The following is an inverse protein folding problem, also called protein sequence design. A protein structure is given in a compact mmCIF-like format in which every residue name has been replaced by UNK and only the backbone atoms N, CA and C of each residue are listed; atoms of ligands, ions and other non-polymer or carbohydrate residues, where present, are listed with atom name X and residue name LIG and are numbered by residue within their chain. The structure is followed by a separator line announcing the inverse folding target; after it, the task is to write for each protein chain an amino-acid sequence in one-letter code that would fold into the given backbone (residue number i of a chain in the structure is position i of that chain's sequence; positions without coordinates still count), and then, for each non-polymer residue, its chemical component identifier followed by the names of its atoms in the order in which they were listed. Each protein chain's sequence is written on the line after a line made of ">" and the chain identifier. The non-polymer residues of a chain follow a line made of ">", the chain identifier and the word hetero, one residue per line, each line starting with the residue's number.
data_IF_512626552344
#
_entry.id   IF_512626552344
#
_cell.length_a   1.000
_cell.length_b   1.000
_cell.length_c   1.000
_cell.angle_alpha   90.00
_cell.angle_beta   90.00
_cell.angle_gamma   90.00
#
_symmetry.space_group_name_H-M   'P 1'
#
loop_
_entity.id
_entity.type
_entity.pdbx_description
1 polymer ?
#
# COMPACT_ATOMS: atom_id res chain seq x y z
N UNK A 1 -32.24 11.93 -8.57
CA UNK A 1 -31.51 11.71 -7.69
C UNK A 1 -29.82 11.01 -8.13
N UNK A 2 -30.20 10.63 -9.73
CA UNK A 2 -28.98 9.90 -10.54
C UNK A 2 -27.54 10.89 -11.02
N UNK A 3 -28.57 12.17 -11.32
CA UNK A 3 -27.35 12.87 -11.96
C UNK A 3 -26.15 13.52 -11.19
N UNK A 4 -26.71 13.64 -9.84
CA UNK A 4 -25.83 14.18 -8.51
C UNK A 4 -24.34 13.04 -8.42
N UNK A 5 -25.11 12.08 -8.13
CA UNK A 5 -23.87 10.50 -7.97
C UNK A 5 -23.14 10.68 -9.15
N UNK A 6 -23.63 10.81 -10.73
CA UNK A 6 -22.60 10.38 -12.03
C UNK A 6 -21.81 11.75 -11.61
N UNK A 7 -21.88 13.26 -11.25
CA UNK A 7 -21.15 14.29 -11.41
C UNK A 7 -20.14 13.78 -10.57
N UNK A 8 -20.34 13.49 -9.42
CA UNK A 8 -19.17 13.54 -8.49
C UNK A 8 -18.58 12.70 -8.53
N UNK A 9 -18.89 11.15 -9.36
CA UNK A 9 -17.83 10.24 -9.82
C UNK A 9 -16.86 11.00 -10.90
N UNK A 10 -17.45 11.67 -11.83
CA UNK A 10 -16.65 12.46 -12.90
C UNK A 10 -15.76 13.09 -12.02
N UNK A 11 -15.86 14.17 -11.45
CA UNK A 11 -15.09 14.95 -11.17
C UNK A 11 -13.99 14.45 -9.77
N UNK A 12 -14.58 13.39 -9.49
CA UNK A 12 -13.17 12.44 -8.68
C UNK A 12 -12.57 11.82 -9.77
N UNK A 13 -13.18 11.27 -11.15
CA UNK A 13 -12.11 10.06 -12.07
C UNK A 13 -11.18 11.24 -12.61
N UNK A 14 -11.83 13.05 -12.97
CA UNK A 14 -10.87 13.89 -13.59
C UNK A 14 -9.62 14.13 -12.49
N UNK A 15 -9.85 14.52 -11.24
CA UNK A 15 -8.75 15.00 -10.05
C UNK A 15 -7.92 13.75 -10.06
N UNK A 16 -8.77 12.31 -9.93
CA UNK A 16 -7.40 10.89 -9.87
C UNK A 16 -6.14 10.97 -11.19
N UNK A 17 -6.84 11.41 -12.36
CA UNK A 17 -6.16 11.32 -13.93
C UNK A 17 -4.67 11.60 -13.51
N UNK A 18 -4.97 13.10 -12.88
CA UNK A 18 -4.02 14.54 -12.78
C UNK A 18 -2.93 13.59 -11.82
N UNK A 19 -3.39 13.10 -10.96
CA UNK A 19 -2.54 12.42 -9.64
C UNK A 19 -1.53 11.64 -9.77
N UNK A 20 -1.91 10.46 -9.76
CA UNK A 20 -0.66 9.00 -10.28
C UNK A 20 -0.25 9.40 -11.25
N UNK A 21 1.15 9.80 -11.36
CA UNK A 21 2.36 9.50 -12.31
C UNK A 21 3.23 8.41 -11.71
N UNK A 22 3.55 7.49 -12.39
CA UNK A 22 4.72 6.78 -11.97
C UNK A 22 5.46 7.60 -11.80
N UNK A 23 6.83 7.16 -10.87
CA UNK A 23 7.89 8.07 -10.09
C UNK A 23 7.74 9.15 -9.41
N UNK A 24 6.20 9.69 -9.38
CA UNK A 24 6.41 11.23 -9.03
C UNK A 24 6.80 11.25 -7.54
N UNK A 25 7.89 11.46 -7.05
CA UNK A 25 7.69 11.25 -5.72
C UNK A 25 7.75 12.73 -4.58
N UNK A 26 7.54 12.88 -3.25
CA UNK A 26 6.81 14.08 -2.43
C UNK A 26 8.14 13.80 -1.35
N UNK A 27 8.78 14.81 -1.52
CA UNK A 27 9.75 15.25 -0.70
C UNK A 27 9.12 15.31 0.68
N UNK A 28 7.77 16.42 0.94
CA UNK A 28 7.38 16.56 1.92
C UNK A 28 6.25 15.17 2.88
N UNK A 29 5.91 14.81 1.76
CA UNK A 29 5.45 13.33 2.35
C UNK A 29 6.60 12.96 2.94
N UNK A 30 7.66 12.00 2.40
CA UNK A 30 8.76 11.55 2.72
C UNK A 30 8.75 12.07 4.02
N UNK A 31 9.52 13.38 3.93
CA UNK A 31 9.64 14.07 5.83
C UNK A 31 8.76 13.37 6.92
N UNK A 32 7.52 14.03 6.34
CA UNK A 32 6.95 14.23 7.25
C UNK A 32 6.42 12.45 7.89
N UNK A 33 6.10 11.69 6.75
CA UNK A 33 5.92 10.08 7.26
C UNK A 33 7.09 9.25 7.93
N UNK A 34 8.49 9.86 7.78
CA UNK A 34 9.99 9.67 8.10
C UNK A 34 9.53 10.28 9.95
N UNK A 35 9.27 11.63 10.13
CA UNK A 35 9.28 11.56 11.48
C UNK A 35 8.24 11.26 11.89
N UNK A 36 7.15 10.77 11.65
CA UNK A 36 5.91 10.01 12.35
C UNK A 36 6.33 8.66 12.69
N UNK A 37 7.23 7.91 12.26
CA UNK A 37 7.41 6.39 12.10
C UNK A 37 8.99 5.66 12.81
N UNK A 38 9.30 6.49 13.14
CA UNK A 38 10.44 6.44 13.67
C UNK A 38 11.47 4.88 12.71
N UNK A 39 11.43 5.25 11.60
CA UNK A 39 12.39 4.55 11.07
C UNK A 39 13.34 5.06 10.27
N UNK A 40 14.88 4.20 11.25
CA UNK A 40 16.14 4.44 10.96
C UNK A 40 16.30 4.20 9.48
N UNK A 41 18.06 4.65 9.32
CA UNK A 41 18.33 4.88 7.95
C UNK A 41 18.02 3.81 6.71
N UNK A 42 17.86 2.14 7.66
CA UNK A 42 17.31 0.78 7.11
C UNK A 42 16.34 0.81 7.05
N UNK A 43 15.14 2.05 6.97
CA UNK A 43 13.82 2.11 6.62
C UNK A 43 13.48 3.10 6.11
N UNK A 44 14.28 3.75 5.36
CA UNK A 44 13.93 5.17 5.01
C UNK A 44 13.41 4.31 3.47
N UNK A 45 11.88 5.08 3.38
CA UNK A 45 11.29 5.03 2.22
C UNK A 45 11.13 6.58 1.73
N UNK A 46 10.78 6.20 0.02
CA UNK A 46 10.46 7.75 -0.56
C UNK A 46 8.92 7.65 -0.69
N UNK A 47 7.78 8.54 -0.25
CA UNK A 47 6.77 8.19 -0.55
C UNK A 47 6.41 8.92 -2.15
N UNK A 48 5.33 8.54 -2.77
CA UNK A 48 4.25 9.89 -3.50
C UNK A 48 3.49 10.13 -3.19
N UNK A 49 3.30 11.26 -3.65
CA UNK A 49 2.33 12.27 -2.95
C UNK A 49 0.99 11.76 -2.21
N UNK A 50 0.66 11.69 -1.46
CA UNK A 50 -0.75 10.79 -0.61
C UNK A 50 -1.65 11.39 -1.23
N UNK A 51 -2.80 10.53 -1.82
CA UNK A 51 -4.05 11.09 -2.03
C UNK A 51 -4.93 10.72 -0.40
N UNK A 52 -5.74 11.86 -0.32
CA UNK A 52 -6.79 11.92 0.55
C UNK A 52 -8.00 12.00 -0.30
N UNK A 53 -9.04 11.24 0.06
CA UNK A 53 -10.60 11.28 -0.40
C UNK A 53 -10.98 12.16 0.21
N UNK A 54 -11.38 13.53 -0.44
CA UNK A 54 -11.99 14.98 0.48
C UNK A 54 -12.97 14.83 0.99
N UNK A 55 -13.95 14.64 1.95
CA UNK A 55 -15.33 14.51 2.37
C UNK A 55 -15.63 13.22 2.87
N UNK A 56 -15.54 13.11 4.22
CA UNK A 56 -16.35 13.16 5.43
C UNK A 56 -15.95 12.92 6.68
N UNK A 57 -16.23 12.90 8.03
CA UNK A 57 -15.94 12.75 8.82
C UNK A 57 -15.07 11.33 8.95
N UNK A 58 -14.05 10.96 9.14
CA UNK A 58 -13.31 9.52 9.24
C UNK A 58 -14.77 9.25 10.56
N UNK A 59 -14.97 7.75 10.08
CA UNK A 59 -15.00 6.82 11.70
C UNK A 59 -13.67 6.64 12.72
N UNK A 60 -13.99 6.56 13.80
CA UNK A 60 -13.07 6.45 15.51
C UNK A 60 -12.22 5.24 14.47
N UNK A 61 -12.68 4.51 14.32
CA UNK A 61 -12.19 3.23 13.95
C UNK A 61 -12.08 2.91 11.72
N UNK A 62 -10.88 3.23 11.33
CA UNK A 62 -10.96 2.56 9.63
C UNK A 62 -10.14 1.05 9.87
N UNK A 63 -10.46 0.77 8.44
CA UNK A 63 -9.97 -0.62 8.41
C UNK A 63 -8.24 0.03 7.47
N UNK A 64 -7.62 -0.42 8.00
CA UNK A 64 -5.70 -0.23 7.51
C UNK A 64 -5.33 -1.42 6.62
N UNK A 65 -5.18 -1.47 4.99
CA UNK A 65 -4.29 -2.14 4.57
C UNK A 65 -3.64 -2.01 4.14
N UNK A 66 -2.54 -2.99 4.10
CA UNK A 66 -1.17 -2.64 3.81
C UNK A 66 -0.35 -3.94 2.68
N UNK A 67 -0.10 -3.31 1.91
CA UNK A 67 0.44 -4.50 0.55
C UNK A 67 1.73 -4.14 0.91
N UNK A 68 3.20 -4.78 1.47
CA UNK A 68 4.14 -4.96 1.13
C UNK A 68 5.08 -5.84 0.41
N UNK A 69 4.82 -5.36 -1.28
CA UNK A 69 5.35 -6.13 -2.42
C UNK A 69 6.76 -6.08 -2.26
N UNK A 70 7.50 -7.26 -2.90
CA UNK A 70 9.13 -7.16 -3.07
C UNK A 70 9.28 -7.94 -4.73
N UNK A 71 9.55 -7.24 -5.44
CA UNK A 71 9.67 -7.37 -6.51
C UNK A 71 11.31 -8.49 -7.06
N UNK A 72 11.25 -9.65 -7.57
CA UNK A 72 12.40 -10.42 -8.49
C UNK A 72 13.63 -9.76 -8.72
N UNK A 73 13.33 -8.35 -9.31
CA UNK A 73 14.64 -7.72 -9.96
C UNK A 73 14.26 -6.19 -9.55
N UNK A 74 15.40 -5.60 -9.91
CA UNK A 74 15.40 -4.05 -9.70
C UNK A 74 15.01 -3.85 -11.08
N UNK A 75 14.67 -4.41 -12.52
CA UNK A 75 13.98 -4.01 -13.58
C UNK A 75 13.02 -4.13 -13.59
N UNK A 76 11.86 -5.14 -12.49
CA UNK A 76 10.92 -4.84 -12.06
C UNK A 76 9.97 -3.52 -11.33
N UNK A 77 10.94 -3.06 -10.91
CA UNK A 77 10.50 -1.54 -9.92
C UNK A 77 9.50 -0.59 -10.88
N UNK A 78 10.03 -0.86 -11.74
CA UNK A 78 9.53 -0.10 -13.04
C UNK A 78 8.29 -0.09 -13.41
N UNK A 79 8.02 -1.69 -13.66
CA UNK A 79 6.46 -1.84 -14.40
C UNK A 79 5.61 -2.11 -12.95
N UNK A 80 5.74 -2.47 -11.93
CA UNK A 80 5.95 -2.42 -10.43
C UNK A 80 5.03 -0.53 -10.02
N UNK A 81 5.95 0.25 -10.58
CA UNK A 81 5.74 1.80 -10.11
C UNK A 81 4.45 1.97 -11.09
N UNK A 82 4.26 1.89 -12.49
CA UNK A 82 3.53 1.93 -13.78
C UNK A 82 1.86 1.25 -12.63
N UNK A 83 2.26 -0.09 -12.27
CA UNK A 83 0.69 -0.74 -11.60
C UNK A 83 0.37 -0.15 -10.32
N UNK A 84 1.37 0.22 -9.57
CA UNK A 84 0.98 0.68 -8.41
C UNK A 84 0.31 2.02 -8.73
N UNK A 85 0.39 2.82 -9.45
CA UNK A 85 -0.28 3.80 -9.98
C UNK A 85 -1.88 3.50 -10.36
N UNK A 86 -1.66 2.31 -11.05
CA UNK A 86 -3.08 2.37 -11.79
C UNK A 86 -4.05 1.65 -10.21
N UNK A 87 -3.91 1.19 -9.41
CA UNK A 87 -3.99 0.27 -8.46
C UNK A 87 -4.32 2.10 -7.44
N UNK A 88 -3.52 3.13 -7.48
CA UNK A 88 -4.04 4.16 -6.46
C UNK A 88 -5.19 4.83 -7.24
N UNK A 89 -5.46 5.05 -8.86
CA UNK A 89 -6.38 5.50 -9.53
C UNK A 89 -7.97 4.91 -9.32
N UNK A 90 -7.74 3.44 -8.79
CA UNK A 90 -8.69 2.22 -8.36
C UNK A 90 -9.39 2.17 -7.16
N UNK A 91 -8.15 2.66 -6.15
CA UNK A 91 -8.77 2.82 -4.41
C UNK A 91 -9.60 4.18 -4.68
N UNK A 92 -8.88 5.37 -5.36
CA UNK A 92 -9.45 6.42 -4.95
C UNK A 92 -11.00 6.73 -5.70
N UNK A 93 -10.92 5.83 -6.75
CA UNK A 93 -12.36 6.06 -7.17
C UNK A 93 -13.40 4.50 -6.84
N UNK A 94 -12.87 3.62 -5.87
CA UNK A 94 -13.90 3.34 -4.87
C UNK A 94 -14.82 3.73 -3.76
N UNK A 95 -15.97 3.21 -3.67
CA UNK A 95 -16.85 4.15 -2.26
C UNK A 95 -15.93 3.32 -1.35
N UNK A 96 -16.32 4.12 -0.21
CA UNK A 96 -15.67 4.15 0.88
C UNK A 96 -14.28 4.02 1.79
N UNK A 97 -13.39 4.24 0.09
CA UNK A 97 -12.19 4.39 0.29
C UNK A 97 -11.53 5.66 0.77
N UNK A 98 -10.97 6.01 1.95
CA UNK A 98 -10.80 7.16 2.43
C UNK A 98 -9.46 7.42 2.29
N UNK A 99 -8.35 6.95 1.70
CA UNK A 99 -7.12 7.35 1.33
C UNK A 99 -5.62 6.47 0.39
N UNK A 100 -4.99 6.89 0.10
CA UNK A 100 -4.58 5.87 -0.44
C UNK A 100 -2.41 6.83 -0.40
N UNK A 101 -1.51 5.78 -0.07
CA UNK A 101 -0.17 6.21 0.40
C UNK A 101 0.78 5.27 -0.34
N UNK A 102 1.30 5.20 -1.39
CA UNK A 102 2.60 4.28 -1.95
C UNK A 102 3.96 4.97 -1.39
N UNK A 103 4.46 4.20 -0.99
CA UNK A 103 6.46 3.78 -0.98
C UNK A 103 7.43 3.39 -1.27
N UNK A 104 8.31 3.55 -1.36
CA UNK A 104 9.19 2.84 -1.70
C UNK A 104 10.73 2.48 -1.01
N UNK A 105 11.47 1.36 -0.72
CA UNK A 105 12.38 1.28 0.17
C UNK A 105 13.18 0.68 -0.67
N UNK A 106 14.45 1.99 -0.99
CA UNK A 106 15.53 1.53 -2.39
C UNK A 106 16.49 0.52 -1.81
N UNK A 107 16.98 0.29 -0.30
CA UNK A 107 17.92 -0.41 -0.05
C UNK A 107 17.39 -2.10 0.45
N UNK A 108 16.05 -1.97 0.72
CA UNK A 108 14.94 -3.02 0.55
C UNK A 108 14.39 -4.04 -0.56
N UNK A 109 14.48 -3.23 -1.36
CA UNK A 109 13.50 -3.39 -2.74
C UNK A 109 12.07 -3.51 -2.93
N UNK A 110 11.64 -2.65 -1.44
CA UNK A 110 10.16 -2.80 -1.47
C UNK A 110 9.65 -1.86 -1.70
N UNK A 111 8.21 -2.22 -2.43
CA UNK A 111 7.54 -1.08 -2.32
C UNK A 111 6.07 -1.47 -1.34
N UNK A 112 5.52 -0.61 -1.13
CA UNK A 112 4.79 -0.35 0.36
C UNK A 112 3.37 0.41 -0.81
N UNK A 113 1.88 -0.57 -0.38
CA UNK A 113 1.01 0.53 -0.33
C UNK A 113 0.45 0.09 0.93
N UNK A 114 -0.90 2.14 1.87
CA UNK A 114 -1.23 1.77 2.88
C UNK A 114 -2.42 2.19 2.12
N UNK A 115 -3.55 1.91 2.00
CA UNK A 115 -4.60 2.20 1.51
C UNK A 115 -5.86 1.97 3.13
N UNK A 116 -6.55 3.36 2.89
CA UNK A 116 -7.15 3.59 4.43
C UNK A 116 -8.81 2.99 3.78
N UNK A 117 -9.76 3.06 4.64
CA UNK A 117 -11.12 1.80 4.10
C UNK A 117 -12.01 2.34 5.65
N UNK A 118 -13.00 2.75 5.28
CA UNK A 118 -14.19 3.13 6.12
C UNK A 118 -14.79 1.73 6.80
N UNK A 119 -14.58 0.53 6.05
CA UNK A 119 -15.01 -0.76 6.63
C UNK A 119 -14.60 -2.00 5.59
N UNK A 120 -14.70 -3.03 6.25
CA UNK A 120 -14.18 -4.13 5.12
C UNK A 120 -15.13 -4.74 3.78
N UNK A 121 -16.33 -4.31 4.27
CA UNK A 121 -16.79 -4.13 2.89
C UNK A 121 -16.33 -3.54 1.18
N UNK A 122 -15.66 -2.13 2.19
CA UNK A 122 -15.62 -1.26 0.94
C UNK A 122 -13.79 -1.81 0.40
N UNK A 123 -13.46 -2.65 1.35
CA UNK A 123 -12.09 -3.16 0.78
C UNK A 123 -12.54 -4.51 0.14
N UNK A 124 -13.06 -5.51 0.70
CA UNK A 124 -13.59 -6.29 0.04
C UNK A 124 -14.32 -6.26 -1.49
N UNK A 125 -14.68 -5.11 -1.79
CA UNK A 125 -15.42 -4.57 -3.17
C UNK A 125 -13.72 -4.30 -3.95
N UNK A 126 -13.33 -3.74 -3.56
CA UNK A 126 -11.71 -3.34 -4.17
C UNK A 126 -11.41 -4.77 -4.44
N UNK A 127 -10.96 -5.54 -3.50
CA UNK A 127 -10.54 -6.55 -4.01
C UNK A 127 -10.91 -7.86 -4.60
N UNK A 128 -12.52 -7.75 -4.77
CA UNK A 128 -13.00 -8.41 -5.73
C UNK A 128 -13.15 -8.19 -7.18
N UNK A 129 -13.06 -6.97 -7.21
CA UNK A 129 -12.91 -6.51 -8.33
C UNK A 129 -12.38 -6.75 -9.81
N UNK A 130 -12.83 -7.19 -11.17
CA UNK A 130 -12.16 -7.52 -11.96
C UNK A 130 -10.51 -6.88 -12.47
N UNK A 131 -10.59 -5.69 -12.25
CA UNK A 131 -9.52 -4.25 -12.57
C UNK A 131 -7.95 -5.04 -11.36
N UNK A 132 -8.55 -4.82 -9.96
CA UNK A 132 -7.93 -5.64 -8.77
C UNK A 132 -7.09 -6.76 -9.22
N UNK A 133 -7.78 -8.31 -9.64
CA UNK A 133 -7.72 -9.11 -9.93
C UNK A 133 -6.83 -9.36 -10.89
N UNK A 134 -6.86 -8.62 -12.09
CA UNK A 134 -6.21 -8.43 -13.31
C UNK A 134 -4.61 -8.25 -12.83
N UNK A 135 -4.74 -6.99 -12.05
CA UNK A 135 -3.16 -6.51 -11.06
C UNK A 135 -2.74 -7.26 -10.53
N UNK A 136 -3.49 -8.13 -9.59
CA UNK A 136 -2.58 -8.81 -8.69
C UNK A 136 -2.27 -10.39 -9.51
N UNK A 137 -2.80 -10.44 -10.74
CA UNK A 137 -2.31 -11.77 -11.47
C UNK A 137 -1.39 -11.18 -12.03
N UNK A 138 -0.83 -9.67 -12.77
CA UNK A 138 0.49 -9.43 -13.32
C UNK A 138 2.00 -9.33 -11.92
N UNK A 139 0.83 -8.84 -10.78
CA UNK A 139 1.74 -9.24 -9.84
C UNK A 139 2.84 -10.01 -9.24
N UNK A 140 1.87 -11.71 -8.95
CA UNK A 140 1.98 -12.88 -8.65
C UNK A 140 3.79 -13.23 -9.60
N UNK A 141 3.81 -13.06 -10.90
CA UNK A 141 4.85 -13.15 -11.62
C UNK A 141 6.23 -12.57 -11.59
N UNK A 142 5.62 -11.73 -11.05
CA UNK A 142 6.90 -10.43 -10.71
C UNK A 142 7.58 -10.35 -9.55
N UNK A 143 7.26 -10.92 -8.88
CA UNK A 143 7.91 -10.92 -7.05
C UNK A 143 6.81 -11.46 -6.15
N UNK A 144 7.37 -11.38 -4.70
CA UNK A 144 5.83 -11.80 -3.60
C UNK A 144 6.02 -10.50 -2.96
N UNK A 145 4.61 -10.90 -1.83
CA UNK A 145 3.76 -10.08 -1.14
C UNK A 145 3.97 -10.07 0.41
N UNK A 146 3.72 -9.84 1.50
CA UNK A 146 3.24 -9.67 2.09
C UNK A 146 1.90 -8.77 2.56
N UNK A 147 0.48 -8.99 3.16
CA UNK A 147 -0.18 -8.37 2.84
C UNK A 147 -0.92 -8.36 4.37
N UNK A 148 -1.11 -7.30 4.84
CA UNK A 148 -2.10 -7.32 6.26
C UNK A 148 -2.98 -5.85 5.97
N UNK A 149 -4.40 -6.31 7.06
CA UNK A 149 -5.22 -5.58 7.40
C UNK A 149 -5.82 -5.37 8.82
N UNK A 150 -6.34 -4.49 9.33
CA UNK A 150 -6.69 -3.99 10.48
C UNK A 150 -7.47 -3.26 10.98
N UNK A 151 -8.65 -2.76 12.10
CA UNK A 151 -9.53 -2.24 12.14
C UNK A 151 -8.64 -0.81 13.32
N UNK A 152 -8.12 -0.19 12.81
CA UNK A 152 -7.53 0.77 13.81
C UNK A 152 -8.14 2.39 13.75
N UNK A 153 -7.42 3.24 14.54
CA UNK A 153 -7.07 4.54 14.12
C UNK A 153 -5.91 5.28 13.77
N UNK A 154 -6.38 5.85 12.47
CA UNK A 154 -5.12 6.52 11.58
C UNK A 154 -4.53 7.81 12.32
N UNK A 155 -3.57 7.54 12.61
CA UNK A 155 -2.81 9.22 12.85
C UNK A 155 -2.04 9.84 12.08
N UNK A 156 -0.98 8.64 11.45
CA UNK A 156 -0.28 9.41 10.48
C UNK A 156 -0.03 8.21 9.62
N UNK A 157 0.29 8.56 8.26
CA UNK A 157 0.98 7.65 7.37
C UNK A 157 2.05 6.69 7.80
N UNK A 158 3.24 7.76 8.39
CA UNK A 158 4.40 6.96 8.91
C UNK A 158 3.84 6.30 10.22
N UNK A 159 3.28 6.76 10.97
CA UNK A 159 3.05 5.47 12.22
C UNK A 159 2.09 4.33 11.76
N UNK A 160 1.03 4.65 10.81
CA UNK A 160 0.43 3.63 10.08
C UNK A 160 0.99 2.06 9.77
N UNK A 161 2.22 3.21 9.23
CA UNK A 161 3.07 2.43 7.84
C UNK A 161 3.97 1.46 8.99
N UNK A 162 4.82 1.78 10.28
CA UNK A 162 5.60 1.83 11.26
C UNK A 162 4.82 0.62 11.96
N UNK A 163 3.59 0.47 12.44
CA UNK A 163 2.55 -0.24 12.78
C UNK A 163 2.40 -1.90 12.04
N UNK A 164 1.87 -1.49 11.12
CA UNK A 164 1.52 -2.72 9.63
C UNK A 164 3.16 -3.34 9.43
N UNK A 165 4.30 -2.60 9.76
CA UNK A 165 5.76 -2.89 9.93
C UNK A 165 5.73 -4.33 11.06
N UNK A 166 5.46 -3.77 12.38
CA UNK A 166 5.26 -4.57 13.84
C UNK A 166 4.65 -5.96 13.42
N UNK A 167 3.65 -5.44 13.17
CA UNK A 167 2.28 -6.81 12.95
C UNK A 167 2.95 -7.47 11.43
N UNK A 168 3.44 -7.44 10.61
CA UNK A 168 3.94 -8.33 9.21
C UNK A 168 5.04 -9.07 10.08
N UNK A 169 5.78 -8.30 11.11
CA UNK A 169 7.16 -8.83 10.82
C UNK A 169 6.94 -9.82 12.76
N UNK A 170 5.77 -9.27 13.53
CA UNK A 170 5.00 -10.93 13.72
C UNK A 170 4.10 -11.51 13.69
N UNK A 171 4.32 -11.66 12.31
CA UNK A 171 3.75 -12.97 11.59
C UNK A 171 2.42 -12.84 11.39
N UNK A 172 1.46 -11.47 11.26
CA UNK A 172 0.72 -11.29 11.48
C UNK A 172 -0.69 -11.64 9.76
N UNK A 173 0.83 -11.14 9.55
CA UNK A 173 -0.06 -10.59 7.58
C UNK A 173 0.26 -12.60 6.58
N UNK A 174 -0.64 -12.14 6.08
CA UNK A 174 -0.74 -13.37 4.85
C UNK A 174 0.44 -13.25 3.93
N UNK A 175 0.92 -14.22 3.22
CA UNK A 175 2.30 -14.30 2.17
C UNK A 175 1.46 -14.70 1.09
N UNK A 176 2.31 -14.00 -0.34
CA UNK A 176 1.35 -14.65 -1.43
C UNK A 176 2.94 -14.52 -2.52
N UNK A 177 2.91 -15.84 -3.43
CA UNK A 177 4.20 -15.92 -4.09
C UNK A 177 5.51 -16.56 -3.42
N UNK A 178 5.99 -16.86 -4.17
CA UNK A 178 7.62 -17.50 -3.82
C UNK A 178 8.62 -17.17 -4.29
N UNK A 179 9.91 -16.29 -3.65
CA UNK A 179 11.07 -15.90 -4.25
C UNK A 179 11.81 -16.35 -4.97
N UNK A 180 11.98 -15.90 -5.89
CA UNK A 180 12.91 -16.47 -6.92
C UNK A 180 14.06 -16.36 -7.17
N UNK A 181 14.92 -15.03 -6.80
CA UNK A 181 16.33 -14.27 -6.67
C UNK A 181 16.88 -14.58 -5.28
N UNK A 182 18.34 -14.79 -5.66
CA UNK A 182 19.26 -15.10 -4.22
C UNK A 182 18.65 -14.04 -2.85
N UNK A 183 18.19 -12.79 -3.46
CA UNK A 183 18.01 -11.87 -2.56
C UNK A 183 16.90 -12.10 -1.91
N UNK A 184 15.97 -12.03 -3.09
CA UNK A 184 14.62 -12.33 -2.08
C UNK A 184 14.61 -13.77 -1.40
N UNK A 185 15.22 -14.64 -1.65
CA UNK A 185 15.30 -16.06 -0.65
C UNK A 185 16.02 -15.52 0.72
N UNK A 186 17.15 -14.93 0.38
CA UNK A 186 17.81 -14.78 1.78
C UNK A 186 17.08 -13.42 2.84
N UNK A 187 16.03 -12.79 1.86
CA UNK A 187 15.31 -12.21 2.86
C UNK A 187 14.13 -12.30 3.46
N UNK A 188 13.38 -13.24 2.48
CA UNK A 188 12.15 -14.55 3.19
C UNK A 188 12.87 -15.01 4.24
N UNK A 189 13.85 -16.09 4.22
CA UNK A 189 14.47 -16.54 5.49
C UNK A 189 14.94 -15.69 6.29
N UNK A 190 15.25 -14.22 6.50
CA UNK A 190 15.42 -13.42 7.21
C UNK A 190 14.20 -12.86 7.83
N UNK A 191 13.32 -12.44 7.29
CA UNK A 191 11.68 -12.51 7.77
C UNK A 191 11.52 -13.74 8.73
N UNK A 192 11.64 -14.54 8.58
CA UNK A 192 10.86 -15.97 8.85
C UNK A 192 11.85 -16.15 10.21
N UNK A 193 12.94 -15.68 10.50
CA UNK A 193 13.58 -15.79 11.44
C UNK A 193 13.60 -14.62 12.54
N UNK A 194 12.69 -13.83 11.86
CA UNK A 194 12.47 -12.55 12.90
C UNK A 194 10.99 -13.00 12.90
N UNK A 195 10.03 -13.27 12.60
CA UNK A 195 8.85 -13.94 13.05
C UNK A 195 9.00 -15.23 14.19
N UNK A 196 9.72 -16.08 13.90
CA UNK A 196 10.31 -17.00 15.19
C UNK A 196 10.72 -16.66 16.06
N UNK A 197 11.40 -15.52 16.36
CA UNK A 197 12.12 -14.95 17.55
C UNK A 197 11.06 -13.91 17.81
N UNK A 198 9.85 -13.96 17.29
CA UNK A 198 8.74 -13.18 18.13
C UNK A 198 7.80 -14.38 18.62
N UNK A 199 7.84 -15.47 18.57
CA UNK A 199 6.83 -16.58 18.72
C UNK A 199 7.65 -17.20 20.18
N UNK A 200 9.32 -17.10 20.45
CA UNK A 200 9.81 -18.27 21.44
C UNK A 200 9.84 -16.93 22.81
#
# INVERSE_FOLDING_TARGET
>A
MHLRARKTIRERAERVGALSEPFRLSWATTVRAHTDSEFGLRGLRLYRPSHFVQAAQWPDRILLSVNEFRPHTLTEVVPVSIISARLEKQVLRTEGALAIATSYQPWGRITYSLSLWADEQALEEFTGSPEHVAVMDAYRSRGYLRHIHWRGTHRSIGASMAEARRRLDAGQGRRVGEPRDSWARRDQRRLAAIAGAVKS
#
